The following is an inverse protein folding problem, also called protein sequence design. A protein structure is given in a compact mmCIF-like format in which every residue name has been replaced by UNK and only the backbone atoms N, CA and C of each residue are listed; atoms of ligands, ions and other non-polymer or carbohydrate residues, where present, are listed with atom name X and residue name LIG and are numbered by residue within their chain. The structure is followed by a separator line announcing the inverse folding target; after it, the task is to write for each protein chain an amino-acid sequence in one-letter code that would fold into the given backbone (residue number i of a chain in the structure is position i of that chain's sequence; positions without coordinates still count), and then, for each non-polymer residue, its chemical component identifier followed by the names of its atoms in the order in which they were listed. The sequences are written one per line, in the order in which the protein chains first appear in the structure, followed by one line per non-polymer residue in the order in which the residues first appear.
data_IF_471153969512
#
_entry.id   IF_471153969512
#
_cell.length_a   1.000
_cell.length_b   1.000
_cell.length_c   1.000
_cell.angle_alpha   90.00
_cell.angle_beta   90.00
_cell.angle_gamma   90.00
#
_symmetry.space_group_name_H-M   'P 1'
#
loop_
_entity.id
_entity.type
_entity.pdbx_description
1 polymer ?
#
# COMPACT_ATOMS: atom_id res chain seq x y z
N UNK A 1 -9.17 11.91 -8.12
CA UNK A 1 -9.18 11.33 -7.12
C UNK A 1 -9.15 9.61 -7.48
N UNK A 2 -7.84 9.76 -6.88
CA UNK A 2 -6.79 8.05 -7.30
C UNK A 2 -8.04 6.77 -8.44
N UNK A 3 -7.69 6.91 -9.84
CA UNK A 3 -8.28 6.02 -10.69
C UNK A 3 -8.14 4.61 -10.37
N UNK A 4 -6.91 3.96 -9.88
CA UNK A 4 -6.48 2.88 -9.37
C UNK A 4 -7.74 2.45 -8.01
N UNK A 5 -7.75 3.31 -7.16
CA UNK A 5 -8.86 2.55 -6.45
C UNK A 5 -9.73 2.15 -6.81
N UNK A 6 -10.81 2.91 -7.71
CA UNK A 6 -11.50 2.82 -8.20
C UNK A 6 -11.99 1.36 -9.01
N UNK A 7 -11.03 0.83 -9.80
CA UNK A 7 -10.91 -0.06 -10.38
C UNK A 7 -10.43 -1.38 -9.94
N UNK A 8 -9.90 -1.18 -8.72
CA UNK A 8 -9.56 -2.02 -8.02
C UNK A 8 -10.80 -3.29 -7.50
N UNK A 9 -10.76 -5.06 -7.83
CA UNK A 9 -11.83 -5.71 -7.45
C UNK A 9 -11.48 -5.42 -6.03
N UNK A 10 -10.37 -5.45 -5.22
CA UNK A 10 -9.92 -5.53 -3.55
C UNK A 10 -9.06 -5.13 -3.38
N UNK A 11 -8.98 -4.28 -1.96
CA UNK A 11 -8.41 -3.54 -1.40
C UNK A 11 -7.72 -3.83 -0.63
N UNK A 12 -6.83 -4.13 -0.08
CA UNK A 12 -6.56 -4.76 1.35
C UNK A 12 -5.28 -4.04 1.92
N UNK A 13 -5.72 -3.51 3.13
CA UNK A 13 -4.54 -3.38 4.33
C UNK A 13 -3.89 -4.30 4.86
N UNK A 14 -2.49 -3.62 4.67
CA UNK A 14 -1.35 -4.98 5.14
C UNK A 14 -0.96 -4.30 7.08
N UNK A 15 -1.28 -5.06 7.58
CA UNK A 15 -1.18 -4.67 8.97
C UNK A 15 0.70 -4.74 8.91
N UNK A 16 0.61 -3.36 9.90
CA UNK A 16 2.28 -3.73 10.49
C UNK A 16 2.58 -4.77 10.65
N UNK A 17 4.60 -5.52 10.36
CA UNK A 17 4.91 -6.35 10.55
C UNK A 17 5.71 -6.38 11.99
N UNK A 18 5.42 -5.34 12.23
CA UNK A 18 6.27 -5.28 14.20
C UNK A 18 7.03 -4.36 13.84
N UNK A 19 8.05 -4.30 14.95
CA UNK A 19 8.92 -3.40 15.03
C UNK A 19 10.11 -3.27 14.44
N UNK A 20 10.45 -4.52 14.06
CA UNK A 20 11.33 -5.03 12.72
C UNK A 20 11.34 -4.88 11.36
N UNK A 21 9.79 -4.36 11.01
CA UNK A 21 9.40 -3.86 9.78
C UNK A 21 10.12 -2.59 9.15
N UNK A 22 11.31 -2.59 8.86
CA UNK A 22 12.23 -1.57 7.57
C UNK A 22 11.96 -1.46 6.31
N UNK A 23 11.05 -0.23 6.56
CA UNK A 23 10.81 0.18 4.97
C UNK A 23 11.76 0.15 3.90
N UNK A 24 11.80 -0.41 2.81
CA UNK A 24 12.57 0.10 1.85
C UNK A 24 13.53 1.13 1.25
N UNK A 25 12.05 2.15 1.51
CA UNK A 25 12.84 3.42 1.54
C UNK A 25 13.32 4.31 2.47
N UNK A 26 13.93 3.50 3.70
CA UNK A 26 14.45 3.98 4.57
C UNK A 26 13.86 4.46 5.78
N UNK A 27 14.25 4.72 7.07
CA UNK A 27 13.83 5.52 8.35
C UNK A 27 12.99 7.12 7.85
N UNK A 28 12.70 7.72 7.03
CA UNK A 28 12.69 8.87 6.01
C UNK A 28 11.50 9.36 7.03
N UNK A 29 9.90 8.75 7.42
CA UNK A 29 8.81 8.24 7.92
C UNK A 29 9.13 7.78 8.84
N UNK A 30 8.83 7.44 10.09
CA UNK A 30 8.59 7.09 11.41
C UNK A 30 6.91 6.09 10.97
N UNK A 31 6.16 6.58 10.57
CA UNK A 31 5.00 5.68 9.92
C UNK A 31 4.42 5.60 8.79
N UNK A 32 3.67 4.78 8.77
CA UNK A 32 3.32 4.58 7.08
C UNK A 32 2.36 3.68 7.20
N UNK A 33 1.64 3.91 5.71
CA UNK A 33 0.32 2.95 5.26
C UNK A 33 0.02 2.25 4.09
N UNK A 34 0.47 0.92 4.01
CA UNK A 34 0.87 0.22 2.57
C UNK A 34 -1.38 -0.28 2.45
N UNK A 35 -1.17 -0.14 0.98
CA UNK A 35 -2.66 -0.90 0.52
C UNK A 35 -1.82 -2.02 -0.61
N UNK A 36 -2.57 -3.30 -0.64
CA UNK A 36 -2.50 -3.70 -1.89
C UNK A 36 -3.62 -3.30 -2.54
N UNK A 37 -3.69 -3.34 -3.73
CA UNK A 37 -4.83 -3.03 -4.46
C UNK A 37 -5.05 -4.29 -5.80
N UNK A 38 -5.81 -4.92 -5.80
CA UNK A 38 -5.60 -6.24 -6.78
C UNK A 38 -6.82 -5.78 -7.90
N UNK A 39 -6.23 -5.57 -9.20
CA UNK A 39 -7.21 -5.80 -10.23
C UNK A 39 -7.19 -7.05 -11.24
N UNK A 40 -7.90 -8.05 -10.75
CA UNK A 40 -7.99 -9.12 -11.62
C UNK A 40 -8.40 -9.06 -13.43
N UNK A 41 -9.09 -8.10 -13.81
CA UNK A 41 -9.63 -7.80 -14.79
C UNK A 41 -8.35 -6.78 -15.36
N UNK A 42 -7.48 -6.17 -15.25
CA UNK A 42 -5.97 -6.20 -16.19
C UNK A 42 -5.06 -6.77 -15.42
N UNK A 43 -5.01 -7.50 -14.63
CA UNK A 43 -4.14 -8.74 -14.34
C UNK A 43 -3.32 -7.86 -13.87
N UNK A 44 -3.80 -7.07 -12.83
CA UNK A 44 -2.53 -5.78 -12.07
C UNK A 44 -2.45 -5.68 -10.41
N UNK A 45 -1.50 -6.12 -9.75
CA UNK A 45 -1.31 -5.76 -8.39
C UNK A 45 -0.52 -4.51 -8.30
N UNK A 46 -1.46 -3.70 -7.20
CA UNK A 46 -0.38 -1.72 -7.02
C UNK A 46 -0.45 -2.42 -5.46
N UNK A 47 0.93 -1.68 -5.04
CA UNK A 47 1.41 -1.41 -3.93
C UNK A 47 1.19 0.13 -3.73
N UNK A 48 0.36 0.46 -2.46
CA UNK A 48 0.40 1.74 -2.57
C UNK A 48 0.85 2.20 -0.81
N UNK A 49 1.72 2.74 -0.61
CA UNK A 49 2.34 3.57 0.64
C UNK A 49 2.24 4.65 0.75
N UNK A 50 1.52 4.98 1.62
CA UNK A 50 1.51 6.25 2.19
C UNK A 50 2.24 6.41 3.87
N UNK A 51 2.79 7.69 3.41
CA UNK A 51 3.14 8.65 5.12
C UNK A 51 2.18 9.41 5.51
N UNK A 52 2.11 9.79 6.62
CA UNK A 52 1.04 11.17 7.58
C UNK A 52 2.56 11.81 7.39
N UNK A 53 2.19 13.17 7.33
CA UNK A 53 3.09 14.04 7.76
C UNK A 53 3.41 14.66 9.32
#
# INVERSE_FOLDING_TARGET
MFARLATADGIYYLSELGDEAIHDWGRVHDYFHEFVLIDRSAGQITLIVAADD
#
